data_IF_153420954767
#
_entry.id   IF_153420954767
#
_cell.length_a   1.000
_cell.length_b   1.000
_cell.length_c   1.000
_cell.angle_alpha   90.00
_cell.angle_beta   90.00
_cell.angle_gamma   90.00
#
_symmetry.space_group_name_H-M   'P 1'
#
loop_
_entity.id
_entity.type
_entity.pdbx_description
1 polymer ?
#
# COMPACT_ATOMS: atom_id res chain seq x y z
N UNK A 1 7.13 14.42 -26.45
CA UNK A 1 7.52 13.66 -24.96
C UNK A 1 6.49 13.23 -24.33
N UNK A 2 5.53 12.51 -24.56
CA UNK A 2 4.56 12.06 -23.34
C UNK A 2 5.05 12.06 -21.19
N UNK A 3 4.51 12.78 -20.96
CA UNK A 3 4.91 13.56 -19.63
C UNK A 3 4.49 12.42 -18.64
N UNK A 4 5.64 12.25 -17.67
CA UNK A 4 5.71 11.35 -17.15
C UNK A 4 4.56 10.90 -16.08
N UNK A 5 3.96 9.76 -15.28
CA UNK A 5 2.75 9.32 -15.04
C UNK A 5 2.84 10.42 -13.76
N UNK A 6 1.50 11.28 -13.45
CA UNK A 6 1.29 12.33 -12.29
C UNK A 6 1.15 11.44 -11.19
N UNK A 7 2.10 11.63 -10.14
CA UNK A 7 2.71 10.95 -8.82
C UNK A 7 1.55 10.59 -8.56
N UNK A 8 1.20 8.82 -8.01
CA UNK A 8 -0.28 8.70 -6.81
C UNK A 8 -0.27 8.92 -5.85
N UNK A 9 0.71 10.00 -5.06
CA UNK A 9 0.91 9.70 -3.67
C UNK A 9 0.30 11.24 -3.08
N UNK A 10 0.11 12.14 -4.06
CA UNK A 10 -0.57 13.45 -2.86
C UNK A 10 -1.90 13.44 -3.16
N UNK A 11 -2.53 12.53 -3.39
CA UNK A 11 -4.20 12.04 -3.29
C UNK A 11 -4.83 12.62 -1.79
N UNK A 12 -3.95 12.57 -0.92
CA UNK A 12 -4.63 12.45 0.53
C UNK A 12 -4.52 13.99 1.23
N UNK A 13 -3.52 14.89 0.70
CA UNK A 13 -2.83 16.06 1.09
C UNK A 13 -3.52 17.06 0.17
N UNK A 14 -3.44 16.85 -1.24
CA UNK A 14 -4.78 17.39 -2.33
C UNK A 14 -6.12 17.49 -1.64
N UNK A 15 -6.61 16.29 -1.32
CA UNK A 15 -8.16 16.40 -0.36
C UNK A 15 -8.17 17.38 0.59
N UNK A 16 -6.94 17.57 1.25
CA UNK A 16 -7.00 18.41 2.54
C UNK A 16 -6.93 20.12 1.83
N UNK A 17 -6.71 20.13 0.46
CA UNK A 17 -7.08 21.54 0.29
C UNK A 17 -8.31 21.81 0.54
N UNK A 18 -9.27 21.16 -0.47
CA UNK A 18 -10.03 21.42 -0.96
C UNK A 18 -11.72 21.14 0.15
N UNK A 19 -10.71 20.59 1.15
CA UNK A 19 -11.97 20.24 2.03
C UNK A 19 -11.71 21.13 3.33
N UNK A 20 -10.55 21.77 3.64
CA UNK A 20 -10.42 23.18 4.13
C UNK A 20 -11.06 24.00 3.32
N UNK A 21 -10.84 24.13 2.31
CA UNK A 21 -11.34 25.15 1.50
C UNK A 21 -13.23 25.29 1.39
N UNK A 22 -13.60 24.11 1.45
CA UNK A 22 -15.49 24.09 1.57
C UNK A 22 -15.70 24.33 2.85
N UNK A 23 -14.78 24.05 3.96
CA UNK A 23 -15.24 23.90 5.45
C UNK A 23 -15.58 25.55 5.08
N UNK A 24 -14.05 26.17 4.65
CA UNK A 24 -14.29 28.20 5.14
C UNK A 24 -15.77 28.36 4.94
N UNK A 25 -16.32 27.52 3.75
CA UNK A 25 -17.55 28.31 3.13
C UNK A 25 -18.53 27.77 4.14
N UNK A 26 -18.56 26.31 4.73
CA UNK A 26 -19.43 26.04 5.73
C UNK A 26 -19.63 26.99 7.06
N UNK A 27 -18.68 27.64 7.11
CA UNK A 27 -18.59 28.44 8.46
C UNK A 27 -18.82 29.67 8.59
N UNK A 28 -19.05 30.19 7.13
CA UNK A 28 -19.00 31.43 6.65
C UNK A 28 -18.18 32.38 6.47
N UNK A 29 -17.32 31.81 6.36
CA UNK A 29 -16.06 32.65 6.26
C UNK A 29 -16.39 33.82 5.09
N UNK A 30 -15.64 34.90 5.37
CA UNK A 30 -16.18 36.29 4.76
C UNK A 30 -15.17 36.22 3.45
N UNK A 31 -13.77 35.47 3.45
CA UNK A 31 -12.90 35.89 2.74
C UNK A 31 -12.15 34.22 2.58
N UNK A 32 -12.72 33.17 2.01
CA UNK A 32 -12.68 31.74 1.76
C UNK A 32 -11.27 31.60 0.78
N UNK A 33 -10.05 31.21 1.31
CA UNK A 33 -9.01 31.55 0.57
C UNK A 33 -8.31 29.91 0.27
N UNK A 34 -8.75 29.79 -1.23
CA UNK A 34 -7.91 28.10 -1.66
C UNK A 34 -6.43 28.28 -2.03
N UNK A 35 -5.69 27.00 -1.72
CA UNK A 35 -4.29 27.08 -1.81
C UNK A 35 -4.70 26.31 -3.14
N UNK A 36 -3.52 26.88 -4.30
CA UNK A 36 -3.39 25.97 -5.14
C UNK A 36 -2.91 25.07 -5.37
N UNK A 37 -3.40 23.57 -6.25
CA UNK A 37 -2.47 23.13 -6.34
C UNK A 37 -0.71 22.63 -6.83
N UNK A 38 -0.77 23.95 -7.63
CA UNK A 38 1.20 23.73 -8.29
C UNK A 38 1.59 24.38 -6.90
N UNK A 39 1.10 25.00 -5.98
CA UNK A 39 2.14 25.84 -4.91
C UNK A 39 1.80 24.54 -3.68
N UNK A 40 0.89 23.42 -3.74
CA UNK A 40 1.18 22.49 -3.08
C UNK A 40 1.99 21.21 -3.63
N UNK A 41 2.45 20.89 -4.75
CA UNK A 41 3.35 20.28 -5.43
C UNK A 41 4.82 20.69 -5.28
N UNK A 42 5.09 22.10 -5.65
CA UNK A 42 5.40 23.10 -5.21
C UNK A 42 6.57 22.79 -3.96
N UNK A 43 5.23 22.66 -3.13
CA UNK A 43 5.87 22.87 -1.76
C UNK A 43 6.33 21.53 -1.23
N UNK A 44 5.94 20.27 -1.76
CA UNK A 44 5.83 18.88 -1.59
C UNK A 44 7.19 18.60 -2.43
N UNK A 45 7.69 19.07 -3.32
CA UNK A 45 9.08 18.70 -4.11
C UNK A 45 9.92 19.44 -3.48
N UNK A 46 9.96 20.93 -3.03
CA UNK A 46 10.68 21.72 -2.37
C UNK A 46 11.47 20.93 -0.93
N UNK A 47 10.09 19.80 0.16
CA UNK A 47 10.22 19.21 1.26
C UNK A 47 11.48 18.32 1.01
N UNK A 48 10.67 17.46 -0.53
CA UNK A 48 11.23 16.13 -0.67
C UNK A 48 13.00 16.34 -0.72
N UNK A 49 13.46 17.88 -1.83
CA UNK A 49 14.69 18.23 -1.66
C UNK A 49 15.54 18.60 -0.70
N UNK A 50 14.56 18.87 0.42
CA UNK A 50 15.48 19.58 1.86
C UNK A 50 15.60 18.56 2.71
N UNK A 51 14.99 17.34 2.57
CA UNK A 51 15.26 16.21 3.37
C UNK A 51 16.35 15.51 2.81
N UNK A 52 16.28 15.33 1.50
CA UNK A 52 17.17 14.52 0.60
C UNK A 52 19.11 15.44 0.95
N UNK A 53 18.84 16.98 0.99
CA UNK A 53 20.04 17.66 1.28
C UNK A 53 20.64 17.51 3.18
N UNK A 54 19.40 17.81 3.72
CA UNK A 54 19.67 17.82 4.70
C UNK A 54 19.67 17.04 6.02
N UNK A 55 19.31 15.77 5.12
CA UNK A 55 19.01 14.38 6.49
C UNK A 55 20.28 13.75 6.60
N UNK A 56 21.44 13.91 6.49
CA UNK A 56 22.96 13.79 6.88
C UNK A 56 23.30 14.66 8.00
N UNK A 57 22.90 15.87 8.10
CA UNK A 57 23.73 16.94 9.08
C UNK A 57 22.25 16.77 10.40
N UNK A 58 20.86 16.46 10.50
CA UNK A 58 20.67 16.40 11.30
C UNK A 58 20.92 15.19 12.44
N UNK A 59 21.40 15.74 13.84
CA UNK A 59 21.49 14.76 14.49
C UNK A 59 20.42 13.54 15.01
N UNK A 60 19.20 13.79 14.53
CA UNK A 60 17.98 12.66 14.32
C UNK A 60 16.71 13.24 13.39
N UNK A 61 16.43 12.39 12.56
CA UNK A 61 15.44 12.65 11.76
C UNK A 61 14.12 11.72 11.90
N UNK A 62 12.63 12.36 12.15
CA UNK A 62 11.79 11.45 12.31
C UNK A 62 10.42 11.14 11.05
N UNK A 63 10.04 10.44 10.33
CA UNK A 63 8.90 10.57 9.71
C UNK A 63 7.41 9.94 10.47
N UNK A 64 6.95 10.74 10.89
CA UNK A 64 5.30 10.14 11.67
C UNK A 64 4.25 11.04 10.73
N UNK A 65 3.66 9.61 10.62
CA UNK A 65 1.87 9.80 10.20
C UNK A 65 1.10 10.51 10.52
N UNK A 66 -0.16 10.89 10.03
CA UNK A 66 -1.28 11.69 10.48
C UNK A 66 -2.01 11.16 11.97
N UNK A 67 -1.77 9.82 12.22
CA UNK A 67 -2.21 8.95 13.52
C UNK A 67 -1.21 9.43 15.11
N UNK A 68 0.04 10.01 14.25
CA UNK A 68 0.77 9.88 15.56
C UNK A 68 1.88 8.39 15.20
N UNK A 69 1.83 7.45 14.49
CA UNK A 69 2.67 6.51 13.97
C UNK A 69 4.21 7.06 13.62
N UNK A 70 5.12 6.75 14.37
CA UNK A 70 6.65 6.83 13.72
C UNK A 70 6.83 5.92 12.80
N UNK A 71 6.69 5.81 11.31
CA UNK A 71 7.23 5.33 10.31
C UNK A 71 8.96 5.20 10.01
N UNK A 72 9.58 6.58 10.63
CA UNK A 72 11.13 6.29 10.49
C UNK A 72 11.58 7.39 11.63
N UNK A 73 12.86 6.41 12.22
CA UNK A 73 13.73 7.20 13.00
C UNK A 73 15.09 6.94 12.99
N UNK A 74 15.94 8.41 12.27
CA UNK A 74 17.41 7.85 11.55
C UNK A 74 18.29 7.27 13.37
N UNK A 75 18.00 7.59 14.34
CA UNK A 75 18.73 6.75 15.00
C UNK A 75 18.69 4.99 15.29
N UNK A 76 17.16 4.38 15.21
CA UNK A 76 17.16 3.59 15.10
C UNK A 76 17.73 2.93 13.67
N UNK A 77 16.95 3.58 12.62
CA UNK A 77 17.47 2.50 11.26
C UNK A 77 18.05 3.39 10.60
N UNK A 78 19.65 3.72 11.36
CA UNK A 78 20.36 4.48 10.41
C UNK A 78 21.07 4.42 8.83
N UNK A 79 20.84 2.93 8.60
CA UNK A 79 21.02 2.60 7.32
C UNK A 79 19.95 2.83 6.16
N UNK A 80 18.88 3.02 6.56
CA UNK A 80 17.34 3.43 5.72
C UNK A 80 17.59 5.44 5.12
N UNK A 81 17.29 5.01 3.91
CA UNK A 81 17.37 6.29 2.89
C UNK A 81 16.31 7.20 3.71
N UNK A 82 16.33 8.22 4.34
CA UNK A 82 15.07 8.90 4.93
C UNK A 82 14.45 9.56 3.91
N UNK A 83 14.83 9.35 2.83
CA UNK A 83 14.08 9.96 1.06
C UNK A 83 12.89 9.17 0.53
N UNK A 84 13.65 7.38 0.74
CA UNK A 84 12.79 6.35 0.76
C UNK A 84 11.76 6.35 1.71
N UNK A 85 11.60 6.70 2.95
CA UNK A 85 11.23 6.19 3.70
C UNK A 85 10.06 7.48 3.60
N UNK A 86 10.14 8.88 3.29
CA UNK A 86 9.27 9.71 3.42
C UNK A 86 8.55 9.02 1.78
N UNK A 87 8.99 8.56 1.25
CA UNK A 87 8.38 8.24 -0.51
C UNK A 87 7.47 7.28 0.15
N UNK A 88 7.68 6.21 0.90
CA UNK A 88 7.04 5.56 0.93
C UNK A 88 5.93 5.66 1.99
N UNK A 89 6.02 6.48 2.74
CA UNK A 89 5.24 7.41 4.16
C UNK A 89 3.70 8.14 3.44
N UNK A 90 4.24 8.46 1.84
CA UNK A 90 3.20 9.16 0.81
C UNK A 90 2.43 8.03 0.01
N UNK A 91 2.28 6.92 0.24
CA UNK A 91 1.67 5.79 -0.25
C UNK A 91 0.65 5.72 0.18
N UNK A 92 -0.25 5.55 -0.31
CA UNK A 92 -2.14 5.45 0.17
C UNK A 92 -1.64 3.71 0.63
N UNK A 93 -2.22 3.13 1.61
CA UNK A 93 -2.74 1.78 1.65
C UNK A 93 -3.73 1.53 1.33
N UNK A 94 -3.89 0.50 0.58
CA UNK A 94 -5.01 -0.34 -0.05
C UNK A 94 -6.33 0.35 0.81
N UNK A 95 -6.38 -0.37 2.12
CA UNK A 95 -7.35 0.08 2.90
C UNK A 95 -8.19 1.06 3.29
N UNK A 96 -7.00 2.23 2.97
CA UNK A 96 -8.01 3.63 2.99
C UNK A 96 -8.11 4.53 1.77
N UNK A 97 -7.98 3.55 1.04
CA UNK A 97 -8.34 4.81 -0.57
C UNK A 97 -10.00 4.13 -0.80
N UNK A 98 -10.83 3.95 -0.11
CA UNK A 98 -12.31 3.75 -0.29
C UNK A 98 -12.65 4.93 0.86
N UNK A 99 -11.75 4.71 2.09
CA UNK A 99 -12.48 6.24 3.15
C UNK A 99 -12.04 7.73 2.12
N UNK A 100 -10.82 7.88 1.28
CA UNK A 100 -10.04 8.87 0.95
C UNK A 100 -11.45 8.89 -0.35
N UNK A 101 -11.45 7.96 -1.63
CA UNK A 101 -13.04 8.36 -2.84
C UNK A 101 -14.36 8.58 -1.68
N UNK A 102 -14.77 8.35 -0.52
CA UNK A 102 -15.60 8.71 0.14
C UNK A 102 -15.59 10.17 0.82
N UNK A 103 -14.29 10.60 1.25
CA UNK A 103 -13.72 11.94 1.47
C UNK A 103 -13.61 12.89 0.04
N UNK A 104 -13.50 12.28 -1.29
CA UNK A 104 -13.64 13.39 -1.93
C UNK A 104 -14.95 13.43 -3.07
N UNK A 105 -15.94 12.10 -2.67
CA UNK A 105 -17.53 12.90 -2.62
C UNK A 105 -17.61 13.22 -1.93
N UNK A 106 -17.07 13.41 -0.72
CA UNK A 106 -18.13 14.69 0.21
C UNK A 106 -17.40 15.92 -0.02
N UNK A 107 -16.72 16.44 -0.80
CA UNK A 107 -15.89 17.43 -0.92
C UNK A 107 -16.37 17.74 -2.29
N UNK A 108 -17.31 16.94 -3.03
CA UNK A 108 -17.47 16.87 -4.30
C UNK A 108 -19.07 17.35 -4.55
N UNK A 109 -19.48 17.19 -2.72
CA UNK A 109 -21.19 17.33 -2.49
C UNK A 109 -20.95 18.76 -2.25
N UNK A 110 -20.63 19.08 -0.53
CA UNK A 110 -20.54 20.40 -0.60
C UNK A 110 -20.77 21.44 -1.61
N UNK A 111 -19.14 21.21 -2.45
CA UNK A 111 -18.56 21.83 -3.27
C UNK A 111 -20.12 22.20 -4.68
N UNK A 112 -21.13 20.90 -4.79
CA UNK A 112 -21.94 21.40 -5.53
C UNK A 112 -23.17 22.26 -5.04
N UNK A 113 -23.14 21.56 -3.45
CA UNK A 113 -24.46 22.52 -2.77
C UNK A 113 -23.97 23.43 -2.69
N UNK A 114 -22.69 24.47 -2.73
CA UNK A 114 -22.67 25.76 -2.73
C UNK A 114 -22.42 25.98 -3.77
N UNK A 115 -23.02 25.45 -5.42
CA UNK A 115 -23.34 26.51 -6.62
C UNK A 115 -21.38 26.62 -6.79
N UNK A 116 -20.55 25.24 -6.64
CA UNK A 116 -18.69 26.38 -7.10
C UNK A 116 -19.03 25.88 -8.41
N UNK A 117 -17.85 26.78 -9.31
CA UNK A 117 -17.80 26.96 -10.47
C UNK A 117 -17.43 25.46 -11.07
N UNK A 118 -17.93 25.72 -12.46
CA UNK A 118 -17.67 24.24 -13.04
C UNK A 118 -15.67 24.02 -13.21
N UNK A 119 -15.46 24.72 -13.13
CA UNK A 119 -13.87 24.52 -13.42
C UNK A 119 -13.20 23.76 -12.00
N UNK A 120 -14.14 24.16 -10.74
CA UNK A 120 -13.66 23.75 -9.16
C UNK A 120 -13.82 22.18 -9.00
N UNK A 121 -15.49 22.15 -9.78
CA UNK A 121 -16.23 20.84 -9.74
C UNK A 121 -15.20 19.48 -10.55
N UNK A 122 -15.01 20.07 -12.03
CA UNK A 122 -13.99 19.05 -12.93
C UNK A 122 -12.84 19.02 -12.33
N UNK A 123 -12.17 19.90 -11.55
CA UNK A 123 -11.01 19.22 -10.93
C UNK A 123 -11.30 18.20 -9.95
N UNK A 124 -12.14 18.56 -8.47
CA UNK A 124 -12.53 17.56 -7.79
C UNK A 124 -12.86 16.17 -8.53
N UNK A 125 -13.71 16.67 -9.39
CA UNK A 125 -14.05 15.21 -10.27
C UNK A 125 -12.74 14.21 -11.16
N UNK A 126 -11.75 15.41 -11.46
CA UNK A 126 -10.41 13.86 -11.85
C UNK A 126 -10.05 13.76 -10.95
N UNK A 127 -9.81 14.27 -9.39
CA UNK A 127 -9.01 13.96 -8.65
C UNK A 127 -10.14 12.39 -8.18
N UNK A 128 -11.37 12.48 -8.01
CA UNK A 128 -12.07 11.01 -7.52
C UNK A 128 -11.67 9.96 -8.68
N UNK A 129 -11.89 10.41 -10.01
CA UNK A 129 -11.82 9.17 -10.82
C UNK A 129 -10.10 8.59 -10.80
N UNK A 130 -9.30 9.75 -10.42
CA UNK A 130 -7.94 9.16 -10.45
C UNK A 130 -7.49 8.48 -8.83
N UNK A 131 -8.62 8.85 -7.65
CA UNK A 131 -8.35 7.34 -6.41
C UNK A 131 -9.07 6.19 -7.08
N UNK A 132 -9.87 6.50 -7.68
CA UNK A 132 -11.11 5.38 -8.08
C UNK A 132 -10.01 4.46 -8.74
N UNK A 133 -9.68 4.87 -9.85
CA UNK A 133 -8.36 4.26 -10.88
C UNK A 133 -7.69 3.41 -10.05
N UNK A 134 -6.59 3.95 -9.12
CA UNK A 134 -5.55 3.58 -8.33
C UNK A 134 -6.20 2.13 -7.95
N UNK A 135 -7.45 2.62 -6.89
CA UNK A 135 -8.21 0.80 -6.03
C UNK A 135 -8.60 -0.02 -7.08
N UNK A 136 -8.68 0.69 -8.11
CA UNK A 136 -8.92 -0.76 -9.15
C UNK A 136 -7.53 -1.44 -10.00
N UNK A 137 -6.80 -1.10 -10.00
CA UNK A 137 -5.67 -1.49 -10.73
C UNK A 137 -4.50 -2.40 -9.48
N UNK A 138 -5.03 -2.15 -8.17
CA UNK A 138 -4.32 -2.74 -7.25
C UNK A 138 -5.53 -4.44 -6.90
N UNK A 139 -6.78 -3.92 -6.83
CA UNK A 139 -7.64 -4.97 -7.39
C UNK A 139 -7.26 -6.08 -8.25
N UNK A 140 -6.38 -5.78 -9.77
CA UNK A 140 -5.91 -6.39 -10.40
C UNK A 140 -4.97 -7.12 -10.19
N UNK A 141 -4.18 -6.42 -9.27
CA UNK A 141 -2.75 -7.24 -9.19
C UNK A 141 -2.80 -7.99 -7.69
N UNK A 142 -3.79 -7.61 -6.69
CA UNK A 142 -4.38 -8.79 -6.07
C UNK A 142 -4.47 -9.79 -6.67
N UNK A 143 -5.62 -9.55 -7.52
CA UNK A 143 -6.36 -10.94 -8.23
C UNK A 143 -5.38 -11.84 -9.30
N UNK A 144 -4.12 -11.15 -9.88
CA UNK A 144 -3.88 -11.66 -10.39
C UNK A 144 -2.20 -12.85 -9.21
N UNK A 145 -2.29 -12.75 -8.19
CA UNK A 145 -1.83 -13.29 -7.20
C UNK A 145 -2.53 -14.46 -6.72
N UNK A 146 -2.93 -15.26 -7.75
CA UNK A 146 -3.71 -16.98 -7.68
C UNK A 146 -2.39 -17.63 -6.90
N UNK A 147 -2.55 -17.85 -5.63
CA UNK A 147 -1.09 -18.69 -5.23
C UNK A 147 -1.45 -20.19 -6.66
N UNK A 148 0.02 -20.21 -7.18
CA UNK A 148 0.14 -21.72 -8.03
C UNK A 148 -0.15 -23.00 -7.38
N UNK A 149 -1.70 -23.27 -7.73
CA UNK A 149 -1.86 -24.74 -7.33
C UNK A 149 -1.05 -25.38 -7.80
N UNK A 150 0.52 -26.10 -6.76
CA UNK A 150 1.17 -26.89 -6.72
C UNK A 150 0.64 -28.31 -7.36
N UNK A 151 0.90 -28.59 -8.51
CA UNK A 151 0.77 -29.54 -9.73
C UNK A 151 1.73 -30.11 -8.82
N UNK A 152 1.17 -31.41 -7.93
CA UNK A 152 1.48 -32.70 -7.71
C UNK A 152 0.54 -34.03 -7.42
N UNK A 153 -0.57 -33.70 -8.03
CA UNK A 153 -1.51 -34.62 -7.79
C UNK A 153 -1.69 -35.53 -9.89
N UNK A 154 -0.36 -35.45 -10.59
CA UNK A 154 -0.66 -36.57 -12.10
C UNK A 154 -0.15 -37.58 -11.88
N UNK A 155 -1.59 -38.31 -11.84
CA UNK A 155 -1.36 -40.00 -12.58
C UNK A 155 -1.05 -40.70 -11.35
N UNK A 156 -2.22 -41.44 -10.87
CA UNK A 156 -2.05 -42.86 -10.43
C UNK A 156 -3.21 -43.50 -9.93
N UNK A 157 -4.21 -43.39 -11.14
CA UNK A 157 -5.55 -43.78 -10.57
C UNK A 157 -6.24 -44.30 -11.79
N UNK A 158 -5.98 -44.98 -12.52
CA UNK A 158 -6.99 -46.20 -14.02
C UNK A 158 -5.97 -46.62 -14.35
N UNK A 159 -6.17 -47.99 -14.27
CA UNK A 159 -5.83 -49.08 -15.16
C UNK A 159 -4.81 -50.08 -14.84
N UNK A 160 -4.94 -51.32 -14.17
CA UNK A 160 -4.90 -52.43 -14.63
C UNK A 160 -4.45 -53.18 -13.20
N UNK A 161 -5.84 -54.53 -13.60
CA UNK A 161 -5.45 -55.55 -12.69
C UNK A 161 -5.65 -56.14 -13.86
N UNK A 162 -4.91 -57.67 -14.28
CA UNK A 162 -4.54 -59.16 -12.93
C UNK A 162 -3.57 -59.58 -13.31
N UNK A 163 -3.16 -60.71 -12.10
CA UNK A 163 -2.89 -62.22 -12.24
C UNK A 163 -1.51 -62.60 -11.97
N UNK A 164 -1.40 -63.23 -11.19
CA UNK A 164 0.28 -64.36 -11.26
C UNK A 164 0.51 -64.27 -9.77
N UNK A 165 0.81 -65.69 -9.08
CA UNK A 165 0.75 -66.18 -7.63
C UNK A 165 1.55 -66.81 -7.20
N UNK A 166 1.36 -67.21 -5.89
CA UNK A 166 2.24 -68.09 -5.02
C UNK A 166 3.46 -67.07 -4.70
N UNK A 167 3.76 -67.24 -2.95
CA UNK A 167 3.90 -68.67 -2.02
C UNK A 167 3.87 -68.07 -0.07
N UNK A 168 3.45 -68.65 0.47
CA UNK A 168 3.10 -68.56 1.68
C UNK A 168 4.57 -69.18 2.08
N UNK A 169 5.11 -68.86 3.39
CA UNK A 169 6.00 -69.61 4.56
C UNK A 169 6.04 -68.98 5.80
N UNK A 170 6.18 -69.66 7.12
CA UNK A 170 6.09 -68.85 8.13
C UNK A 170 7.39 -69.21 9.01
N UNK A 171 6.98 -68.54 10.33
CA UNK A 171 8.28 -69.28 11.45
C UNK A 171 9.31 -68.25 11.69
N UNK A 172 9.48 -68.07 13.15
CA UNK A 172 10.06 -67.71 13.90
C UNK A 172 10.86 -68.51 14.64
N UNK A 173 12.44 -68.03 14.83
CA UNK A 173 13.15 -66.93 15.86
C UNK A 173 14.36 -67.23 16.07
N UNK A 174 15.16 -66.64 16.67
CA UNK A 174 16.18 -67.05 17.84
C UNK A 174 17.55 -65.71 18.08
N UNK A 175 17.74 -65.49 19.40
CA UNK A 175 18.74 -64.20 20.12
C UNK A 175 20.33 -64.58 20.32
N UNK A 176 20.86 -63.79 20.32
CA UNK A 176 21.91 -64.01 21.16
C UNK A 176 22.85 -62.68 21.59
N UNK A 177 22.80 -62.11 22.54
CA UNK A 177 23.91 -61.52 22.97
C UNK A 177 25.09 -62.44 23.77
N UNK A 178 26.43 -62.14 24.78
CA UNK A 178 26.95 -60.91 25.06
C UNK A 178 28.35 -60.67 24.62
N UNK A 179 29.26 -60.47 25.58
CA UNK A 179 29.41 -60.00 27.18
C UNK A 179 30.04 -58.52 27.46
N UNK A 180 30.17 -58.48 28.64
CA UNK A 180 30.66 -57.14 29.13
C UNK A 180 32.09 -57.20 29.40
N UNK A 181 33.04 -56.49 29.58
CA UNK A 181 33.90 -55.60 30.51
C UNK A 181 34.35 -54.47 30.56
N UNK A 182 34.33 -54.24 31.64
CA UNK A 182 34.70 -52.61 32.59
C UNK A 182 36.62 -51.73 32.14
N UNK A 183 36.55 -50.71 32.26
CA UNK A 183 37.59 -50.13 33.37
C UNK A 183 37.18 -48.55 33.73
#
# INVERSE_FOLDING_TARGET
MPGAPDYPNAFRSKRGIYQRHERQHQVGNPNPRFVTEDYHDAAMQGFSATVSQLAHQLDRLRIINRGGQLLYDSQRQPRDDATMALQAAREIPAERRTMLADGWAAVAAAARERGANPQYLDAIGGHARRVAASAQLQGDRGARITPYTRGKEQALSRGASPAGPFTSLAATPQASKPPARSR
#
